data_IF_388925677989
#
_entry.id   IF_388925677989
#
_cell.length_a   1.000
_cell.length_b   1.000
_cell.length_c   1.000
_cell.angle_alpha   90.00
_cell.angle_beta   90.00
_cell.angle_gamma   90.00
#
_symmetry.space_group_name_H-M   'P 1'
#
loop_
_entity.id
_entity.type
_entity.pdbx_description
1 polymer ?
#
# COMPACT_ATOMS: atom_id res chain seq x y z
N UNK A 1 -2.61 -24.99 16.22
CA UNK A 1 -2.84 -24.70 14.63
C UNK A 1 -2.62 -23.39 14.39
N UNK A 2 -1.72 -22.64 13.72
CA UNK A 2 -1.33 -21.56 13.71
C UNK A 2 -2.36 -20.48 13.19
N UNK A 3 -3.24 -19.57 14.06
CA UNK A 3 -4.12 -18.80 14.35
C UNK A 3 -3.94 -17.82 12.86
N UNK A 4 -3.98 -18.18 11.52
CA UNK A 4 -3.59 -17.02 10.02
C UNK A 4 -4.95 -16.81 10.04
N UNK A 5 -5.16 -15.36 9.99
CA UNK A 5 -5.99 -14.37 9.64
C UNK A 5 -7.30 -13.98 10.99
N UNK A 6 -7.08 -14.48 11.78
CA UNK A 6 -7.84 -13.85 12.75
C UNK A 6 -7.22 -12.81 14.19
N UNK A 7 -6.34 -12.27 13.56
CA UNK A 7 -5.71 -11.09 14.29
C UNK A 7 -5.31 -9.85 13.49
N UNK A 8 -6.09 -8.41 13.74
CA UNK A 8 -5.93 -7.66 13.55
C UNK A 8 -4.36 -6.73 13.62
N UNK A 9 -3.38 -7.75 13.07
CA UNK A 9 -2.05 -7.22 13.19
C UNK A 9 -1.38 -7.10 11.67
N UNK A 10 -0.79 -6.86 11.29
CA UNK A 10 0.28 -7.01 9.95
C UNK A 10 1.37 -8.21 9.70
N UNK A 11 1.03 -8.66 11.16
CA UNK A 11 1.66 -10.17 11.24
C UNK A 11 0.73 -11.25 10.66
N UNK A 12 -0.58 -11.02 10.30
CA UNK A 12 -1.68 -11.57 9.68
C UNK A 12 -1.07 -12.79 8.43
N UNK A 13 -0.32 -11.78 7.65
CA UNK A 13 0.39 -13.01 6.42
C UNK A 13 1.03 -13.87 6.36
N UNK A 14 0.71 -15.15 5.56
CA UNK A 14 1.70 -16.22 5.99
C UNK A 14 3.07 -16.12 6.02
N UNK A 15 3.53 -16.30 7.54
CA UNK A 15 5.07 -16.59 7.70
C UNK A 15 6.16 -16.86 7.16
N UNK A 16 5.94 -17.60 6.41
CA UNK A 16 6.82 -18.70 4.92
C UNK A 16 6.99 -17.56 4.08
N UNK A 17 6.38 -16.78 3.47
CA UNK A 17 6.54 -15.33 2.50
C UNK A 17 7.98 -14.43 2.61
N UNK A 18 8.51 -14.25 2.08
CA UNK A 18 9.33 -12.96 1.63
C UNK A 18 8.96 -11.78 1.86
N UNK A 19 9.69 -10.89 2.55
CA UNK A 19 8.95 -9.75 2.34
C UNK A 19 8.52 -8.85 1.08
N UNK A 20 9.19 -9.76 -0.03
CA UNK A 20 8.62 -9.25 -1.46
C UNK A 20 7.24 -9.84 -1.81
N UNK A 21 6.81 -11.35 -1.89
CA UNK A 21 6.21 -11.99 -1.38
C UNK A 21 4.96 -11.63 -1.30
N UNK A 22 4.92 -11.18 -0.09
CA UNK A 22 3.88 -10.72 0.79
C UNK A 22 3.41 -9.29 0.35
N UNK A 23 3.86 -8.30 -0.50
CA UNK A 23 3.57 -7.41 -1.24
C UNK A 23 2.23 -7.75 -2.04
N UNK A 24 2.12 -9.04 -2.68
CA UNK A 24 1.31 -9.33 -3.63
C UNK A 24 -0.12 -10.56 -2.74
N UNK A 25 0.64 -10.57 -1.86
CA UNK A 25 -0.39 -11.60 -0.99
C UNK A 25 -1.31 -10.77 -0.20
N UNK A 26 -3.05 -10.91 -0.51
CA UNK A 26 -3.93 -10.46 0.78
C UNK A 26 -4.69 -11.28 1.45
N UNK A 27 -5.80 -11.14 1.93
CA UNK A 27 -7.01 -11.62 2.12
C UNK A 27 -8.00 -11.34 1.40
N UNK A 28 -8.94 -12.04 1.26
CA UNK A 28 -10.36 -12.16 0.46
C UNK A 28 -11.06 -13.53 1.03
N UNK A 29 -12.62 -13.23 0.54
CA UNK A 29 -13.69 -14.00 1.39
C UNK A 29 -13.46 -15.88 1.51
N UNK A 30 -12.12 -15.89 0.20
CA UNK A 30 -11.59 -17.91 0.29
C UNK A 30 -10.73 -18.15 0.89
N UNK A 31 -10.06 -16.83 1.55
CA UNK A 31 -8.12 -16.98 2.49
C UNK A 31 -7.21 -15.69 1.83
N UNK A 32 -5.88 -16.12 2.25
CA UNK A 32 -4.88 -15.82 1.68
C UNK A 32 -4.55 -16.14 0.57
N UNK A 33 -4.46 -15.10 -0.72
CA UNK A 33 -4.53 -15.19 -2.14
C UNK A 33 -3.77 -14.55 -2.70
N UNK A 34 -3.08 -15.15 -3.68
CA UNK A 34 -2.09 -14.30 -4.54
C UNK A 34 -1.90 -14.49 -5.75
N UNK A 35 -1.66 -13.54 -6.66
CA UNK A 35 -1.41 -13.80 -8.53
C UNK A 35 -1.23 -14.92 -8.63
N UNK A 36 -1.59 -15.78 -9.85
CA UNK A 36 -1.47 -17.01 -10.49
C UNK A 36 0.02 -16.96 -10.51
N UNK A 37 0.70 -17.91 -10.88
CA UNK A 37 2.28 -18.37 -10.23
C UNK A 37 2.24 -19.35 -12.06
N UNK A 38 3.94 -18.88 -12.55
CA UNK A 38 3.81 -19.77 -13.75
C UNK A 38 3.56 -19.23 -14.97
N UNK A 39 3.35 -18.20 -15.18
CA UNK A 39 2.41 -17.68 -16.48
C UNK A 39 2.48 -16.36 -16.48
N UNK A 40 2.58 -15.80 -17.96
CA UNK A 40 3.14 -14.69 -17.99
C UNK A 40 2.29 -13.05 -17.39
N UNK A 41 3.06 -12.16 -16.62
CA UNK A 41 2.34 -11.17 -16.09
C UNK A 41 1.15 -10.58 -16.54
N UNK A 42 1.05 -10.80 -17.78
CA UNK A 42 -0.20 -9.97 -18.51
C UNK A 42 -1.31 -11.01 -18.24
N UNK A 43 -0.87 -12.70 -18.43
CA UNK A 43 -2.08 -13.09 -17.82
C UNK A 43 -2.59 -13.54 -16.82
N UNK A 44 -1.25 -13.50 -15.87
CA UNK A 44 -1.59 -13.29 -14.40
C UNK A 44 -2.61 -12.43 -13.49
N UNK A 45 -2.56 -10.87 -14.53
CA UNK A 45 -3.79 -10.06 -14.02
C UNK A 45 -5.15 -10.61 -14.54
N UNK A 46 -5.22 -11.18 -15.02
CA UNK A 46 -6.31 -12.06 -15.76
C UNK A 46 -6.42 -13.10 -14.98
N UNK A 47 -6.16 -13.84 -14.63
CA UNK A 47 -5.95 -15.12 -14.07
C UNK A 47 -7.10 -15.04 -12.62
N UNK A 48 -7.88 -15.91 -12.19
CA UNK A 48 -8.05 -16.33 -11.49
C UNK A 48 -6.58 -16.70 -9.78
N UNK A 49 -6.99 -15.73 -8.69
CA UNK A 49 -6.26 -15.72 -8.07
C UNK A 49 -5.85 -17.04 -7.36
N UNK A 50 -4.75 -17.61 -6.99
CA UNK A 50 -4.55 -18.82 -6.42
C UNK A 50 -4.60 -18.08 -4.48
N UNK A 51 -5.31 -19.39 -3.90
CA UNK A 51 -5.63 -19.62 -2.33
C UNK A 51 -4.26 -20.48 -1.90
N UNK A 52 -3.79 -19.27 -1.31
CA UNK A 52 -2.09 -20.30 -0.28
C UNK A 52 -3.21 -20.49 0.65
N UNK A 53 -3.75 -20.02 1.46
CA UNK A 53 -4.59 -20.49 2.97
C UNK A 53 -6.16 -20.56 2.95
N UNK A 54 -6.74 -21.84 2.76
CA UNK A 54 -8.28 -21.40 2.87
C UNK A 54 -8.41 -21.13 4.07
N UNK A 55 -9.51 -20.06 4.95
CA UNK A 55 -9.70 -19.72 5.85
C UNK A 55 -11.57 -20.55 5.87
N UNK A 56 -12.13 -20.92 6.80
CA UNK A 56 -13.41 -21.51 6.79
C UNK A 56 -14.46 -20.10 7.83
N UNK A 57 -15.41 -20.27 7.41
CA UNK A 57 -16.94 -19.15 7.76
C UNK A 57 -16.41 -17.66 7.87
N UNK A 58 -15.51 -17.44 6.83
CA UNK A 58 -15.20 -16.45 6.56
C UNK A 58 -16.52 -15.21 5.38
N UNK A 59 -17.00 -15.13 6.68
CA UNK A 59 -18.32 -14.01 6.49
C UNK A 59 -18.01 -12.53 6.03
N UNK A 60 -18.25 -11.74 5.21
CA UNK A 60 -18.14 -10.49 4.26
C UNK A 60 -18.44 -9.66 5.68
N UNK A 61 -18.66 -9.86 6.83
CA UNK A 61 -19.40 -9.00 7.93
C UNK A 61 -17.93 -9.68 9.09
N UNK A 62 -18.13 -8.76 9.77
CA UNK A 62 -17.17 -8.85 11.35
C UNK A 62 -18.24 -9.53 12.03
N UNK A 63 -19.09 -10.07 12.17
CA UNK A 63 -19.71 -11.15 13.02
C UNK A 63 -18.85 -11.78 14.02
N UNK A 64 -19.11 -10.44 15.21
CA UNK A 64 -18.06 -11.23 16.51
C UNK A 64 -16.92 -12.10 16.44
N UNK A 65 -15.75 -11.54 15.46
CA UNK A 65 -14.75 -12.24 15.05
C UNK A 65 -14.72 -13.51 14.72
N UNK A 66 -15.45 -13.52 13.87
CA UNK A 66 -15.77 -14.92 12.88
C UNK A 66 -15.41 -14.45 11.09
N UNK A 67 -14.88 -13.11 11.10
CA UNK A 67 -15.05 -12.60 9.71
C UNK A 67 -13.16 -12.05 9.57
N UNK A 68 -13.25 -11.47 8.28
CA UNK A 68 -12.05 -11.19 7.48
C UNK A 68 -11.66 -9.57 8.35
N UNK A 69 -10.65 -9.58 8.84
CA UNK A 69 -10.00 -8.08 9.42
C UNK A 69 -10.58 -7.01 9.11
N UNK A 70 -10.55 -5.97 10.03
CA UNK A 70 -10.12 -4.51 8.94
C UNK A 70 -8.92 -4.59 8.22
N UNK A 71 -9.27 -4.02 7.14
CA UNK A 71 -8.39 -3.93 5.95
C UNK A 71 -6.89 -2.70 6.99
N UNK A 72 -5.45 -3.48 6.56
CA UNK A 72 -4.55 -2.68 7.70
C UNK A 72 -3.11 -2.34 6.72
N UNK A 73 -2.73 -1.36 6.50
CA UNK A 73 -1.60 -0.55 5.82
C UNK A 73 -0.51 -1.84 6.89
N UNK A 74 -0.15 -2.46 4.92
CA UNK A 74 1.24 -3.38 5.96
C UNK A 74 2.69 -2.90 4.98
N UNK A 75 2.87 -2.55 4.38
CA UNK A 75 3.87 -1.78 4.11
C UNK A 75 3.58 -0.33 2.85
N UNK A 76 5.00 0.40 2.87
CA UNK A 76 4.43 0.96 1.44
C UNK A 76 5.85 1.14 0.93
N UNK A 77 6.04 1.11 -0.49
CA UNK A 77 7.20 1.07 -1.07
C UNK A 77 7.58 1.91 -2.12
N UNK A 78 8.77 2.22 -2.01
CA UNK A 78 9.31 3.57 -3.26
C UNK A 78 8.95 2.11 -4.71
N UNK A 79 8.69 3.25 -5.42
CA UNK A 79 8.82 2.48 -7.05
C UNK A 79 9.87 3.26 -7.66
N UNK A 80 9.67 4.65 -7.64
CA UNK A 80 11.31 4.57 -7.81
C UNK A 80 12.00 5.51 -6.82
N UNK A 81 13.75 5.13 -6.76
CA UNK A 81 14.48 5.32 -5.53
C UNK A 81 15.63 6.60 -6.19
N UNK A 82 15.68 6.64 -7.53
CA UNK A 82 16.87 8.01 -7.71
C UNK A 82 15.37 8.90 -9.27
N UNK A 83 16.23 10.21 -8.46
CA UNK A 83 14.77 11.26 -9.46
C UNK A 83 15.91 12.49 -9.69
N UNK A 84 15.75 12.58 -11.46
CA UNK A 84 16.74 13.87 -11.79
C UNK A 84 15.86 15.21 -11.97
N UNK A 85 16.89 16.15 -11.00
CA UNK A 85 16.23 17.56 -10.67
C UNK A 85 15.88 18.27 -12.17
N UNK A 86 16.65 17.67 -13.24
CA UNK A 86 17.12 18.73 -14.35
C UNK A 86 15.74 18.54 -15.63
N UNK A 87 15.86 16.58 -15.15
CA UNK A 87 14.49 16.18 -15.75
C UNK A 87 12.61 16.79 -15.06
N UNK A 88 12.85 16.67 -13.82
CA UNK A 88 11.55 16.66 -13.48
C UNK A 88 11.06 15.09 -12.82
N UNK A 89 10.20 14.81 -12.59
CA UNK A 89 9.42 13.28 -12.54
C UNK A 89 8.29 13.49 -11.93
N UNK A 90 7.95 12.40 -11.77
CA UNK A 90 6.71 12.00 -10.62
C UNK A 90 7.19 11.15 -9.74
N UNK A 91 7.58 11.74 -8.48
CA UNK A 91 7.23 10.74 -7.01
C UNK A 91 6.14 10.01 -6.82
N UNK A 92 6.73 8.56 -7.20
CA UNK A 92 5.29 7.55 -6.84
C UNK A 92 5.84 6.18 -6.23
N UNK A 93 4.88 6.05 -4.84
CA UNK A 93 4.71 5.36 -4.07
C UNK A 93 3.47 3.86 -3.69
N UNK A 94 3.85 2.70 -3.49
CA UNK A 94 3.27 2.49 -3.44
C UNK A 94 2.19 1.32 -1.61
N UNK A 95 1.19 1.97 -1.38
CA UNK A 95 0.55 1.57 -0.59
C UNK A 95 0.14 0.06 0.15
N UNK A 96 1.06 -1.01 0.35
CA UNK A 96 0.13 -2.46 0.15
C UNK A 96 -1.11 -2.46 1.49
N UNK A 97 -2.09 -2.78 1.58
CA UNK A 97 -2.42 -3.31 2.63
C UNK A 97 -2.79 -4.78 2.79
N UNK A 98 -3.26 -5.65 3.57
CA UNK A 98 -3.62 -7.31 3.58
C UNK A 98 -4.90 -7.22 3.08
N UNK A 99 -5.59 -6.52 2.84
CA UNK A 99 -7.16 -6.44 2.24
C UNK A 99 -7.57 -5.87 0.88
N UNK A 100 -8.24 -5.78 0.07
CA UNK A 100 -8.98 -5.02 -0.96
C UNK A 100 -9.11 -3.69 -0.12
N UNK A 101 -9.39 -2.37 -0.94
CA UNK A 101 -9.49 -1.30 -0.08
C UNK A 101 -10.40 -0.70 -1.08
N UNK A 102 -11.23 0.50 -0.30
CA UNK A 102 -11.80 0.99 -1.42
C UNK A 102 -11.47 2.61 -0.78
N UNK A 103 -11.37 3.38 -2.44
CA UNK A 103 -11.17 4.83 -1.89
C UNK A 103 -12.17 5.68 -2.04
N UNK A 104 -12.24 6.58 -1.87
CA UNK A 104 -13.41 7.75 -2.24
C UNK A 104 -11.90 9.16 -1.66
N UNK A 105 -12.54 10.07 -2.56
CA UNK A 105 -11.80 11.56 -2.52
C UNK A 105 -10.59 11.50 -2.91
N UNK A 106 -9.29 12.00 -2.32
CA UNK A 106 -7.89 12.09 -2.46
C UNK A 106 -7.34 12.54 -1.45
N UNK A 107 -6.93 10.99 -0.49
CA UNK A 107 -6.36 10.97 0.49
C UNK A 107 -4.70 11.11 -0.26
N UNK A 108 -3.58 11.18 0.99
CA UNK A 108 -2.27 11.20 0.87
C UNK A 108 -1.92 10.61 1.64
N UNK A 109 -0.14 10.83 0.89
CA UNK A 109 1.23 9.95 2.00
C UNK A 109 1.76 11.48 1.37
N UNK A 110 2.35 12.01 3.30
CA UNK A 110 3.62 12.98 3.09
C UNK A 110 4.98 12.56 3.14
N UNK A 111 5.46 12.80 2.15
CA UNK A 111 7.20 12.13 2.01
C UNK A 111 7.99 13.54 2.51
N UNK A 112 9.12 13.37 3.35
CA UNK A 112 9.46 14.45 4.00
C UNK A 112 10.24 14.55 3.29
N UNK A 113 11.54 15.51 2.86
CA UNK A 113 12.34 16.00 1.67
C UNK A 113 13.44 16.98 3.02
N UNK A 114 14.83 17.26 2.26
CA UNK A 114 15.82 17.65 2.84
C UNK A 114 15.53 19.03 3.00
N UNK A 115 16.37 19.34 4.30
CA UNK A 115 15.52 20.64 4.33
C UNK A 115 13.84 20.98 4.38
N UNK A 116 13.14 19.94 4.55
CA UNK A 116 11.82 20.88 4.83
C UNK A 116 10.90 21.04 3.33
N UNK A 117 11.87 20.11 2.28
CA UNK A 117 11.10 19.92 0.87
C UNK A 117 10.19 19.11 1.29
N UNK A 118 8.65 18.95 1.89
CA UNK A 118 8.07 18.16 2.04
C UNK A 118 7.42 18.18 0.74
N UNK A 119 6.75 16.82 0.26
CA UNK A 119 5.81 16.48 -0.70
C UNK A 119 4.67 15.76 -0.16
N UNK A 120 3.31 16.13 -0.57
CA UNK A 120 1.95 15.65 -1.07
C UNK A 120 1.70 14.80 -1.66
N UNK A 121 1.90 13.47 -1.43
CA UNK A 121 1.74 12.60 -2.82
C UNK A 121 -0.12 12.29 -2.84
N UNK A 122 -0.81 12.21 -3.66
CA UNK A 122 -2.03 11.95 -3.99
C UNK A 122 -2.48 10.54 -4.58
N UNK A 123 -3.61 10.21 -3.71
CA UNK A 123 -4.00 8.69 -4.43
C UNK A 123 -4.17 9.33 -5.89
N UNK A 124 -4.00 8.06 -6.29
CA UNK A 124 -3.80 8.22 -8.33
C UNK A 124 -4.65 6.99 -8.60
N UNK A 125 -4.22 5.98 -8.69
CA UNK A 125 -5.12 4.84 -8.57
C UNK A 125 -4.95 3.87 -7.57
N UNK A 126 -5.89 2.87 -7.76
CA UNK A 126 -5.62 1.19 -7.27
C UNK A 126 -7.06 0.40 -6.06
N UNK A 127 -8.23 2.01 -6.33
CA UNK A 127 -9.21 1.34 -5.62
C UNK A 127 -9.91 -0.11 -5.83
N UNK A 128 -10.60 -0.78 -4.45
CA UNK A 128 -10.68 -1.50 -5.19
C UNK A 128 -10.07 -2.98 -5.07
N UNK A 129 -8.49 -2.64 -5.15
CA UNK A 129 -7.83 -3.53 -4.52
C UNK A 129 -6.83 -3.33 -3.69
N UNK A 130 -5.61 -4.47 -3.06
CA UNK A 130 -5.17 -3.98 -2.11
C UNK A 130 -3.58 -2.88 -2.23
N UNK A 131 -3.73 -2.41 -3.41
CA UNK A 131 -2.75 -1.51 -3.68
C UNK A 131 -2.90 -0.18 -4.39
N UNK A 132 -2.62 0.65 -3.19
CA UNK A 132 -3.22 2.28 -3.52
C UNK A 132 -1.47 2.43 -4.14
N UNK A 133 -2.02 3.31 -5.36
CA UNK A 133 -0.61 4.29 -5.98
C UNK A 133 -1.06 5.71 -5.89
N UNK A 134 0.53 6.20 -5.14
CA UNK A 134 0.07 7.91 -4.52
C UNK A 134 0.95 8.54 -4.81
N UNK A 135 1.34 9.67 -5.88
CA UNK A 135 1.99 10.11 -6.60
C UNK A 135 1.71 11.46 -6.35
N UNK A 136 3.12 12.58 -7.00
CA UNK A 136 3.29 13.71 -6.80
C UNK A 136 4.18 13.93 -8.16
N UNK A 137 3.67 14.80 -9.07
CA UNK A 137 4.36 15.10 -10.46
C UNK A 137 5.46 16.75 -10.04
N UNK A 138 6.30 16.73 -9.90
CA UNK A 138 7.68 17.88 -9.93
C UNK A 138 8.22 18.13 -11.33
N UNK A 139 7.88 19.44 -12.29
CA UNK A 139 8.18 19.69 -12.54
C UNK A 139 10.14 19.93 -12.92
N UNK A 140 10.65 20.15 -14.06
CA UNK A 140 12.08 20.46 -14.17
C UNK A 140 12.56 21.21 -13.46
N UNK A 141 13.79 21.65 -12.84
CA UNK A 141 14.20 22.57 -12.37
C UNK A 141 13.61 23.49 -11.03
N UNK A 142 12.84 22.10 -10.45
CA UNK A 142 11.33 23.19 -9.58
C UNK A 142 12.17 23.67 -8.25
N UNK A 143 12.20 24.60 -7.16
CA UNK A 143 12.52 24.37 -6.27
C UNK A 143 12.11 23.97 -5.24
N UNK A 144 11.09 22.95 -5.42
CA UNK A 144 10.33 21.98 -4.18
C UNK A 144 10.98 21.11 -3.74
N UNK A 145 12.31 20.63 -4.58
CA UNK A 145 13.37 19.72 -4.27
C UNK A 145 14.70 20.37 -4.80
N UNK A 146 15.79 19.44 -4.81
CA UNK A 146 17.18 19.77 -4.94
C UNK A 146 18.18 18.80 -5.43
N UNK A 147 19.00 18.50 -6.45
CA UNK A 147 20.13 17.64 -6.29
C UNK A 147 20.69 17.84 -4.36
N UNK A 148 20.99 16.21 -4.20
CA UNK A 148 20.98 15.96 -2.95
C UNK A 148 20.26 16.00 -1.96
N UNK A 149 18.97 16.02 -2.00
CA UNK A 149 18.19 15.74 -1.45
C UNK A 149 17.84 14.25 -1.06
N UNK A 150 17.85 13.40 0.09
CA UNK A 150 16.79 12.49 0.38
C UNK A 150 15.38 12.84 0.83
N UNK A 151 14.92 11.91 0.26
CA UNK A 151 13.32 11.57 0.47
C UNK A 151 13.29 10.85 1.10
N UNK A 152 12.17 10.44 2.50
CA UNK A 152 12.04 9.63 3.35
C UNK A 152 10.67 9.47 3.68
N UNK A 153 10.17 8.63 4.05
CA UNK A 153 8.38 8.34 4.37
C UNK A 153 8.59 7.80 6.00
N UNK A 154 8.17 9.24 7.30
CA UNK A 154 8.61 8.82 8.84
C UNK A 154 7.20 8.08 9.00
N UNK A 155 6.85 7.27 10.24
CA UNK A 155 5.75 6.81 10.71
C UNK A 155 4.49 7.67 10.31
N UNK A 156 3.39 6.84 10.01
CA UNK A 156 2.21 7.40 10.31
C UNK A 156 1.88 8.64 9.24
N UNK A 157 2.70 8.93 8.03
CA UNK A 157 2.10 9.78 7.49
C UNK A 157 0.99 9.82 5.88
N UNK A 158 0.42 8.75 6.26
CA UNK A 158 -0.79 8.52 5.41
C UNK A 158 -1.95 9.53 6.05
N UNK A 159 -2.63 10.03 5.18
CA UNK A 159 -3.95 10.78 5.96
C UNK A 159 -4.95 10.96 5.18
N UNK A 160 -6.10 11.06 5.68
CA UNK A 160 -7.39 11.37 5.25
C UNK A 160 -7.92 12.93 5.05
N UNK A 161 -7.72 13.70 3.70
CA UNK A 161 -7.39 15.08 2.93
C UNK A 161 -8.91 15.07 3.09
N UNK A 162 -9.55 16.33 3.13
CA UNK A 162 -11.09 16.84 2.74
C UNK A 162 -11.77 15.86 2.69
N UNK A 163 -12.11 14.99 3.76
CA UNK A 163 -13.37 14.06 3.60
C UNK A 163 -13.04 12.97 2.89
N UNK A 164 -11.80 12.77 2.10
CA UNK A 164 -11.55 10.97 1.64
C UNK A 164 -11.03 10.32 2.57
N UNK A 165 -11.64 8.73 1.98
CA UNK A 165 -12.17 7.87 2.80
C UNK A 165 -10.36 6.82 2.33
N UNK A 166 -10.12 6.09 2.77
CA UNK A 166 -10.27 4.44 2.45
C UNK A 166 -10.42 3.36 3.74
N UNK A 167 -11.45 2.79 2.58
CA UNK A 167 -12.36 1.68 3.52
C UNK A 167 -12.09 0.45 3.62
N UNK A 168 -12.38 -1.10 4.12
CA UNK A 168 -11.77 -1.83 4.00
C UNK A 168 -13.12 -2.25 2.97
N UNK A 169 -12.82 -3.31 1.83
CA UNK A 169 -13.59 -3.52 0.67
C UNK A 169 -15.10 -4.37 1.43
N UNK A 170 -14.17 -5.11 2.48
CA UNK A 170 -15.54 -6.55 2.88
C UNK A 170 -15.51 -5.80 4.56
N UNK A 171 -17.04 -5.59 4.92
CA UNK A 171 -17.19 -5.11 6.20
C UNK A 171 -17.28 -4.15 6.04
N UNK A 172 -16.74 -2.89 5.56
CA UNK A 172 -16.76 -1.72 4.79
C UNK A 172 -16.53 -0.41 6.23
N UNK A 173 -15.73 -1.40 7.11
CA UNK A 173 -14.93 -0.33 8.23
C UNK A 173 -13.59 0.13 7.56
N UNK A 174 -13.30 1.66 8.26
CA UNK A 174 -11.91 2.28 8.14
C UNK A 174 -10.74 1.89 8.26
N UNK A 175 -10.60 1.53 7.20
CA UNK A 175 -8.82 0.77 6.83
C UNK A 175 -7.67 1.28 8.13
N UNK A 176 -7.05 0.83 8.57
CA UNK A 176 -6.29 0.91 9.55
C UNK A 176 -4.94 1.36 8.86
N UNK A 177 -4.57 2.66 8.45
CA UNK A 177 -3.86 3.51 7.64
C UNK A 177 -1.93 3.74 8.74
N UNK A 178 -2.17 3.16 9.93
CA UNK A 178 -0.69 3.81 10.72
C UNK A 178 0.00 2.65 10.83
N UNK A 179 1.68 3.29 10.38
CA UNK A 179 2.49 2.36 9.55
C UNK A 179 3.94 3.14 10.38
N UNK A 180 4.94 1.88 10.17
CA UNK A 180 6.27 2.43 10.33
C UNK A 180 6.73 3.04 9.20
N UNK A 181 8.37 3.69 9.92
CA UNK A 181 9.02 4.63 9.04
C UNK A 181 9.54 3.70 8.31
N UNK A 182 9.33 4.37 6.43
CA UNK A 182 9.99 3.42 5.80
C UNK A 182 11.87 3.59 5.85
N UNK A 183 12.19 2.57 5.77
CA UNK A 183 14.00 2.25 6.25
C UNK A 183 14.58 3.03 4.54
N UNK A 184 13.67 2.18 3.44
CA UNK A 184 14.32 2.41 2.04
C UNK A 184 14.07 4.58 2.08
N UNK A 185 14.97 5.00 1.75
CA UNK A 185 14.79 5.93 0.35
C UNK A 185 14.85 6.65 -0.58
N UNK A 186 14.56 7.62 -1.25
CA UNK A 186 15.10 8.08 -2.45
C UNK A 186 16.10 9.59 -2.48
N UNK A 187 16.43 9.42 -3.75
CA UNK A 187 17.41 10.66 -3.59
C UNK A 187 17.32 11.20 -5.03
N UNK A 188 17.39 12.26 -4.71
CA UNK A 188 17.07 13.45 -5.93
C UNK A 188 18.76 13.80 -6.51
N UNK A 189 19.14 13.73 -7.89
CA UNK A 189 19.99 13.81 -8.18
C UNK A 189 20.19 15.30 -9.62
N UNK A 190 21.53 15.55 -9.88
CA UNK A 190 21.39 16.48 -10.89
C UNK A 190 21.25 16.35 -11.99
#
# INVERSE_FOLDING_TARGET
MALWGVTEAAGAKPKWLTSESKRDVFANTSGWVQPAQGISAARAALATREVLVAIGDLSETEAAGQGLGVATLTSINWNDQEYDKSEGGTIDVTLNFDEEVVVTGLPLINVSGTAGRNHNLAYASGSGTNRLRMTKVIAAANAAWNAGDTLNIEANKVSHNAGSTIVDKIGGATAIITHAAVTETAAVIA
#
